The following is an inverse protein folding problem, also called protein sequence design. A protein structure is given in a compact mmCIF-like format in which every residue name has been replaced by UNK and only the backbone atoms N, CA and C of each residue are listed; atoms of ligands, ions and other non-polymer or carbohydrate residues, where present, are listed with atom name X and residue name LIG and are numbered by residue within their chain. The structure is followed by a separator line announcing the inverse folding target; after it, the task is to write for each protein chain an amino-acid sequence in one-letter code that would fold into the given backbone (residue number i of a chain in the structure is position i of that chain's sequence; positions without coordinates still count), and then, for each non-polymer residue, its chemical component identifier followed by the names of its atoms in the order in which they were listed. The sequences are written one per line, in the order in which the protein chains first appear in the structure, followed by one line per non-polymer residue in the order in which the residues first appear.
data_IF_554255125970
#
_entry.id   IF_554255125970
#
_cell.length_a   1.000
_cell.length_b   1.000
_cell.length_c   1.000
_cell.angle_alpha   90.00
_cell.angle_beta   90.00
_cell.angle_gamma   90.00
#
_symmetry.space_group_name_H-M   'P 1'
#
loop_
_entity.id
_entity.type
_entity.pdbx_description
1 polymer ?
#
# COMPACT_ATOMS: atom_id res chain seq x y z
N UNK A 1 48.62 4.57 3.01
CA UNK A 1 48.04 3.31 3.84
C UNK A 1 46.77 3.22 2.72
N UNK A 2 46.63 2.27 1.51
CA UNK A 2 45.63 2.54 1.11
C UNK A 2 44.48 1.31 1.53
N UNK A 3 43.68 2.11 1.87
CA UNK A 3 42.34 1.22 2.75
C UNK A 3 41.55 0.71 1.12
N UNK A 4 41.46 -0.35 1.40
CA UNK A 4 40.99 -1.57 0.60
C UNK A 4 39.42 -1.42 0.75
N UNK A 5 38.26 -1.07 0.02
CA UNK A 5 37.00 -0.94 0.48
C UNK A 5 36.33 -1.83 -0.51
N UNK A 6 36.08 -2.83 0.39
CA UNK A 6 35.06 -4.06 -0.21
C UNK A 6 33.79 -3.81 0.29
N UNK A 7 32.94 -4.93 -0.89
CA UNK A 7 31.52 -4.98 -1.20
C UNK A 7 31.64 -6.71 -0.21
N UNK A 8 31.22 -6.75 0.28
CA UNK A 8 30.65 -8.60 0.65
C UNK A 8 29.58 -8.81 0.54
N UNK A 9 28.84 -9.85 -0.37
CA UNK A 9 27.44 -10.12 -0.57
C UNK A 9 28.04 -11.81 -0.65
N UNK A 10 27.31 -12.40 0.42
CA UNK A 10 27.14 -13.92 0.56
C UNK A 10 25.91 -14.51 0.69
N UNK A 11 25.37 -15.49 0.45
CA UNK A 11 23.88 -16.11 0.79
C UNK A 11 24.23 -17.46 0.77
N UNK A 12 22.98 -18.10 1.68
CA UNK A 12 23.21 -19.98 0.79
C UNK A 12 21.01 -20.26 1.01
N UNK A 13 21.11 -20.73 -0.10
CA UNK A 13 19.60 -21.45 0.11
C UNK A 13 19.34 -22.75 0.14
N UNK A 14 19.04 -23.32 1.37
CA UNK A 14 18.89 -24.90 1.26
C UNK A 14 17.60 -25.28 0.70
N UNK A 15 17.33 -26.47 0.01
CA UNK A 15 16.35 -26.47 -0.83
C UNK A 15 15.12 -27.72 0.18
N UNK A 16 14.57 -27.80 0.81
CA UNK A 16 14.16 -28.96 1.26
C UNK A 16 12.73 -29.31 0.80
N UNK A 17 12.01 -30.64 0.56
CA UNK A 17 10.93 -31.43 -0.01
C UNK A 17 9.31 -30.37 -0.36
N UNK A 18 9.51 -29.75 1.00
CA UNK A 18 8.17 -28.34 0.41
C UNK A 18 8.43 -27.33 0.71
N UNK A 19 9.71 -26.69 0.89
CA UNK A 19 9.88 -25.17 0.61
C UNK A 19 11.15 -25.12 0.39
N UNK A 20 12.04 -23.38 0.84
CA UNK A 20 13.33 -23.41 0.77
C UNK A 20 13.31 -22.13 1.75
N UNK A 21 14.85 -22.63 2.49
CA UNK A 21 15.46 -21.68 3.39
C UNK A 21 16.56 -21.25 3.06
N UNK A 22 16.38 -19.36 3.20
CA UNK A 22 18.09 -19.01 2.65
C UNK A 22 18.24 -17.63 3.76
N UNK A 23 19.59 -17.75 3.72
CA UNK A 23 20.28 -16.54 4.29
C UNK A 23 21.09 -16.02 3.48
N UNK A 24 21.21 -14.77 3.79
CA UNK A 24 22.17 -13.63 2.84
C UNK A 24 22.25 -12.70 4.00
N UNK A 25 23.68 -12.25 3.70
CA UNK A 25 24.22 -11.53 4.12
C UNK A 25 24.87 -10.59 3.18
N UNK A 26 24.94 -9.29 3.11
CA UNK A 26 25.33 -8.30 2.66
C UNK A 26 26.25 -6.86 3.70
N UNK A 27 27.44 -6.48 3.15
CA UNK A 27 27.93 -5.64 3.69
C UNK A 27 28.24 -4.38 2.28
N UNK A 28 28.60 -3.49 2.77
CA UNK A 28 29.41 -2.41 1.87
C UNK A 28 29.85 -1.65 3.19
N UNK A 29 31.23 -1.29 2.82
CA UNK A 29 32.40 -0.70 3.51
C UNK A 29 31.52 1.00 2.88
N UNK A 30 32.29 1.88 4.45
CA UNK A 30 32.26 3.24 3.74
C UNK A 30 33.19 3.58 2.85
N UNK A 31 32.61 4.68 2.37
CA UNK A 31 33.53 5.09 0.87
C UNK A 31 33.58 4.38 -0.10
N UNK A 32 33.53 3.41 0.18
CA UNK A 32 32.95 2.82 -1.25
C UNK A 32 32.85 3.14 -2.29
N UNK A 33 33.44 3.01 -3.50
CA UNK A 33 32.72 4.22 -5.00
C UNK A 33 32.60 2.77 -5.81
N UNK A 34 31.95 2.80 -6.89
CA UNK A 34 31.54 1.45 -8.51
C UNK A 34 32.15 2.63 -9.53
N UNK A 35 32.96 2.28 -10.39
CA UNK A 35 32.88 2.76 -11.82
C UNK A 35 31.52 2.86 -12.40
N UNK A 36 30.73 3.91 -12.79
CA UNK A 36 29.47 4.42 -13.68
C UNK A 36 28.57 4.44 -12.79
N UNK A 37 28.64 4.65 -11.44
CA UNK A 37 26.95 5.10 -10.59
C UNK A 37 28.05 6.44 -9.92
N UNK A 38 27.22 7.60 -9.86
CA UNK A 38 27.19 8.74 -9.48
C UNK A 38 26.96 8.74 -7.61
N UNK A 39 25.36 7.67 -7.76
CA UNK A 39 25.08 7.65 -6.40
C UNK A 39 25.23 5.99 -5.99
N UNK A 40 25.99 5.65 -5.27
CA UNK A 40 25.74 4.01 -4.71
C UNK A 40 25.74 4.57 -3.28
N UNK A 41 24.24 3.80 -2.54
CA UNK A 41 24.83 3.41 -1.09
C UNK A 41 25.38 2.33 -0.73
N UNK A 42 26.64 3.18 0.91
CA UNK A 42 27.71 2.71 1.00
C UNK A 42 27.54 3.06 2.41
N UNK A 43 28.52 2.33 3.20
CA UNK A 43 28.37 1.89 4.63
C UNK A 43 27.28 1.65 5.39
N UNK A 44 26.91 0.21 4.97
CA UNK A 44 25.91 -0.44 5.49
C UNK A 44 25.93 -2.25 5.61
N UNK A 45 25.17 -2.71 6.45
CA UNK A 45 24.98 -4.14 6.72
C UNK A 45 23.94 -4.35 6.43
N UNK A 46 23.23 -5.22 6.07
CA UNK A 46 22.02 -6.00 5.68
C UNK A 46 22.17 -7.68 6.04
N UNK A 47 21.59 -8.10 6.70
CA UNK A 47 21.17 -9.75 7.14
C UNK A 47 19.61 -10.08 6.94
N UNK A 48 19.43 -11.14 6.08
CA UNK A 48 18.32 -11.63 5.26
C UNK A 48 18.38 -13.29 5.78
N UNK A 49 16.94 -13.26 6.72
CA UNK A 49 16.46 -14.76 6.07
C UNK A 49 15.23 -14.45 5.47
N UNK A 50 15.01 -15.40 4.20
CA UNK A 50 14.27 -15.91 3.49
C UNK A 50 13.78 -17.51 3.84
N UNK A 51 12.35 -17.52 3.38
CA UNK A 51 11.79 -18.79 3.72
C UNK A 51 10.56 -18.87 2.75
N UNK A 52 10.50 -20.05 2.06
CA UNK A 52 9.15 -20.03 1.41
C UNK A 52 8.50 -21.42 1.43
N UNK A 53 7.88 -22.00 1.83
CA UNK A 53 6.73 -23.36 1.84
C UNK A 53 5.97 -23.67 1.29
N UNK A 54 5.24 -24.91 0.93
CA UNK A 54 3.99 -25.18 0.21
C UNK A 54 4.01 -26.14 0.95
N UNK A 55 2.64 -25.90 2.09
CA UNK A 55 1.94 -27.23 2.99
C UNK A 55 0.15 -27.48 2.81
N UNK A 56 -0.07 -28.06 3.77
CA UNK A 56 -1.31 -28.48 3.19
C UNK A 56 -1.78 -29.38 1.87
N UNK A 57 -0.66 -29.77 1.59
CA UNK A 57 -1.01 -30.46 -0.15
C UNK A 57 -1.14 -29.30 -0.83
N UNK A 58 -0.24 -28.63 -1.17
CA UNK A 58 0.42 -27.41 -1.67
C UNK A 58 -1.01 -26.58 -2.04
N UNK A 59 -2.07 -26.56 -0.96
CA UNK A 59 -2.98 -25.55 -0.43
C UNK A 59 -2.38 -24.24 0.24
N UNK A 60 -2.03 -24.20 0.72
CA UNK A 60 -1.06 -22.85 1.40
C UNK A 60 0.30 -22.78 0.79
N UNK A 61 0.68 -21.91 0.28
CA UNK A 61 2.06 -20.92 0.33
C UNK A 61 2.21 -20.20 1.12
N UNK A 62 3.39 -20.63 2.00
CA UNK A 62 3.76 -19.33 2.88
C UNK A 62 5.06 -18.93 2.35
N UNK A 63 5.22 -17.31 2.74
CA UNK A 63 6.67 -16.74 1.85
C UNK A 63 7.16 -15.67 2.97
N UNK A 64 8.30 -15.65 3.37
CA UNK A 64 8.57 -14.92 4.62
C UNK A 64 9.97 -14.42 4.12
N UNK A 65 10.44 -12.76 4.50
CA UNK A 65 11.42 -12.23 4.54
C UNK A 65 11.70 -11.84 5.58
N UNK A 66 12.56 -11.86 6.73
CA UNK A 66 12.91 -11.03 7.60
C UNK A 66 14.71 -10.55 7.37
N UNK A 67 14.88 -8.95 7.16
CA UNK A 67 15.99 -8.25 7.49
C UNK A 67 16.08 -7.37 8.71
N UNK A 68 17.33 -7.28 8.85
CA UNK A 68 18.12 -5.98 9.46
C UNK A 68 19.51 -5.34 8.88
N UNK A 69 18.86 -4.24 8.76
CA UNK A 69 20.05 -3.26 8.02
C UNK A 69 20.25 -1.96 8.85
N UNK A 70 21.75 -1.95 8.82
CA UNK A 70 22.26 -0.99 9.93
C UNK A 70 23.40 0.05 8.88
N UNK A 71 23.46 0.99 9.16
CA UNK A 71 24.53 1.85 8.75
C UNK A 71 25.41 2.70 9.73
N UNK A 72 26.47 3.20 9.38
CA UNK A 72 27.14 4.02 9.85
C UNK A 72 28.14 2.92 10.50
N UNK A 73 28.26 2.07 9.65
CA UNK A 73 29.59 0.89 10.71
C UNK A 73 30.55 1.20 11.12
N UNK A 74 31.31 2.38 11.25
CA UNK A 74 32.38 2.78 12.14
C UNK A 74 32.53 3.72 12.55
N UNK A 75 31.08 4.40 13.06
CA UNK A 75 30.44 5.41 13.37
C UNK A 75 31.24 6.54 13.01
N UNK A 76 31.69 6.96 12.64
CA UNK A 76 31.96 8.09 11.70
C UNK A 76 31.24 9.07 11.50
N UNK A 77 30.06 9.02 11.04
CA UNK A 77 28.10 9.69 10.64
C UNK A 77 27.88 10.04 12.17
N UNK A 78 27.35 11.66 11.88
CA UNK A 78 26.89 12.04 13.28
C UNK A 78 25.63 11.19 13.55
N UNK A 79 25.12 10.43 12.18
CA UNK A 79 23.35 9.98 12.45
C UNK A 79 23.72 8.10 12.19
N UNK A 80 23.56 7.09 13.09
CA UNK A 80 23.04 5.57 12.95
C UNK A 80 21.92 5.49 12.93
N UNK A 81 21.38 4.77 11.57
CA UNK A 81 20.19 4.23 11.23
C UNK A 81 20.02 2.91 11.27
N UNK A 82 19.60 2.02 11.78
CA UNK A 82 19.17 0.77 12.34
C UNK A 82 17.55 0.77 11.87
N UNK A 83 17.42 -0.87 10.39
CA UNK A 83 15.73 -1.10 10.55
C UNK A 83 15.91 -2.35 10.35
N UNK A 84 14.43 -3.09 10.83
CA UNK A 84 14.03 -4.24 10.67
C UNK A 84 13.20 -3.88 9.29
N UNK A 85 12.78 -4.85 8.56
CA UNK A 85 11.98 -5.39 7.82
C UNK A 85 11.19 -6.74 7.50
N UNK A 86 9.79 -7.05 8.13
CA UNK A 86 9.60 -8.34 7.96
C UNK A 86 8.22 -8.29 6.87
N UNK A 87 8.23 -8.98 6.36
CA UNK A 87 7.05 -9.80 4.79
C UNK A 87 6.83 -10.90 5.35
N UNK A 88 5.34 -11.07 5.40
CA UNK A 88 5.21 -12.83 5.34
C UNK A 88 3.82 -12.60 4.28
N UNK A 89 3.32 -13.42 3.47
CA UNK A 89 2.84 -13.51 2.31
C UNK A 89 2.07 -15.08 2.72
N UNK A 90 1.05 -15.20 2.57
CA UNK A 90 0.14 -16.26 2.57
C UNK A 90 -0.75 -16.71 1.35
N UNK A 91 -0.51 -17.44 0.54
CA UNK A 91 -2.07 -17.82 -0.18
C UNK A 91 -2.60 -19.24 0.46
N UNK A 92 -3.47 -19.11 0.71
CA UNK A 92 -4.72 -20.37 0.93
C UNK A 92 -5.26 -20.70 -0.05
N UNK A 93 -5.37 -21.68 -0.44
CA UNK A 93 -6.84 -22.14 -1.41
C UNK A 93 -7.42 -23.18 -1.10
N UNK A 94 -8.67 -23.11 0.05
CA UNK A 94 -9.42 -23.78 0.86
C UNK A 94 -10.02 -24.43 0.40
N UNK A 95 -10.70 -24.45 -0.73
CA UNK A 95 -11.25 -25.25 -1.99
C UNK A 95 -11.82 -24.73 -3.46
N UNK A 96 -12.10 -25.02 -4.22
CA UNK A 96 -11.65 -24.80 -5.32
C UNK A 96 -12.62 -22.92 -5.93
N UNK A 97 -13.14 -23.46 -4.89
CA UNK A 97 -14.13 -21.82 -4.79
C UNK A 97 -13.41 -21.34 -3.96
N UNK A 98 -12.57 -21.08 -2.79
CA UNK A 98 -12.23 -20.32 -1.87
C UNK A 98 -11.17 -19.70 -1.89
N UNK A 99 -9.86 -18.78 -2.10
CA UNK A 99 -9.19 -18.36 -2.52
C UNK A 99 -9.01 -17.23 -1.09
N UNK A 100 -8.16 -17.29 -0.06
CA UNK A 100 -7.96 -16.34 0.43
C UNK A 100 -5.85 -16.48 0.59
N UNK A 101 -5.68 -14.81 0.73
CA UNK A 101 -4.25 -14.21 0.42
C UNK A 101 -4.43 -13.45 1.55
N UNK A 102 -3.31 -13.74 2.38
CA UNK A 102 -2.82 -12.74 3.12
C UNK A 102 -1.47 -12.41 3.11
N UNK A 103 -1.28 -11.33 3.58
CA UNK A 103 0.05 -10.21 3.32
C UNK A 103 0.37 -9.41 4.56
N UNK A 104 1.79 -9.25 5.73
CA UNK A 104 1.90 -8.38 6.50
C UNK A 104 2.98 -8.16 6.97
N UNK A 105 3.34 -6.79 6.84
CA UNK A 105 4.51 -6.16 6.42
C UNK A 105 5.08 -5.33 7.56
N UNK A 106 6.34 -5.27 8.05
CA UNK A 106 6.28 -4.36 9.38
C UNK A 106 7.56 -3.81 8.75
N UNK A 107 8.04 -2.54 9.13
CA UNK A 107 9.13 -1.98 8.86
C UNK A 107 9.63 -0.98 9.81
N UNK A 108 10.48 -1.18 10.86
CA UNK A 108 10.77 -0.05 12.00
C UNK A 108 11.90 0.51 11.64
N UNK A 109 12.61 1.77 11.58
CA UNK A 109 13.66 2.70 11.50
C UNK A 109 13.68 3.06 12.84
N UNK A 110 15.44 2.96 12.82
CA UNK A 110 15.74 3.62 14.37
C UNK A 110 16.94 4.69 13.80
N UNK A 111 16.96 5.89 14.24
CA UNK A 111 17.84 6.56 13.58
C UNK A 111 17.89 7.58 14.84
N UNK A 112 19.63 7.40 15.38
CA UNK A 112 20.01 8.20 16.56
C UNK A 112 21.32 9.07 15.83
N UNK A 113 20.57 10.73 16.67
CA UNK A 113 21.49 11.48 16.28
C UNK A 113 22.44 11.79 17.00
N UNK A 114 23.97 11.83 16.67
CA UNK A 114 24.94 12.40 17.48
C UNK A 114 25.09 13.72 17.69
N UNK A 115 24.59 14.64 19.16
CA UNK A 115 24.30 16.09 19.18
C UNK A 115 25.76 16.38 19.43
N UNK A 116 27.22 15.61 19.20
CA UNK A 116 28.53 16.04 19.70
C UNK A 116 29.00 17.21 18.93
N UNK A 117 28.25 18.08 17.89
CA UNK A 117 28.68 19.17 17.14
C UNK A 117 29.33 20.43 18.70
N UNK A 118 28.27 19.84 19.05
CA UNK A 118 27.54 21.12 19.99
C UNK A 118 28.61 21.27 21.13
N UNK A 119 29.15 20.19 21.88
CA UNK A 119 30.00 19.75 23.09
C UNK A 119 31.34 20.89 23.20
N UNK A 120 31.45 20.94 21.97
CA UNK A 120 33.44 22.22 21.52
C UNK A 120 32.83 23.42 22.21
N UNK A 121 31.66 24.25 22.02
CA UNK A 121 31.08 25.48 22.06
C UNK A 121 31.06 25.96 23.57
N UNK A 122 30.92 25.05 24.38
CA UNK A 122 30.06 25.42 25.87
C UNK A 122 31.18 24.78 26.54
N UNK A 123 32.19 24.98 26.68
CA UNK A 123 32.90 24.24 28.20
C UNK A 123 32.84 24.98 29.48
N UNK A 124 31.85 25.31 29.75
CA UNK A 124 31.08 26.26 30.85
C UNK A 124 31.27 24.80 32.42
N UNK A 125 32.09 24.92 32.92
CA UNK A 125 32.40 23.88 34.34
C UNK A 125 31.41 23.66 35.35
N UNK A 126 30.01 24.44 35.16
CA UNK A 126 29.04 24.60 36.21
C UNK A 126 27.71 23.84 35.82
N UNK A 127 27.63 23.52 34.54
CA UNK A 127 26.52 23.11 34.29
C UNK A 127 26.68 21.36 34.37
N UNK A 128 25.90 20.95 36.07
CA UNK A 128 25.72 19.46 35.84
C UNK A 128 24.16 18.95 35.18
N UNK A 129 24.46 19.22 34.07
CA UNK A 129 23.56 18.69 33.03
C UNK A 129 23.67 18.04 32.30
N UNK A 130 23.71 16.76 32.54
CA UNK A 130 24.35 15.37 31.87
C UNK A 130 23.54 15.70 30.24
N UNK A 131 24.54 15.97 29.20
CA UNK A 131 23.97 16.28 27.80
C UNK A 131 23.12 14.93 27.31
N UNK A 132 21.85 15.26 26.56
CA UNK A 132 21.24 13.98 26.12
C UNK A 132 22.21 13.90 24.87
N UNK A 133 23.07 13.07 25.24
CA UNK A 133 24.32 13.01 23.78
C UNK A 133 23.69 12.33 22.32
N UNK A 134 22.19 11.63 22.30
CA UNK A 134 21.31 11.53 21.32
C UNK A 134 20.05 11.70 21.53
N UNK A 135 19.58 12.15 20.33
CA UNK A 135 18.13 12.05 20.14
C UNK A 135 17.41 10.53 19.56
N UNK A 136 16.73 10.21 19.97
CA UNK A 136 16.71 8.51 19.35
C UNK A 136 14.89 8.82 18.72
N UNK A 137 15.43 8.55 17.35
CA UNK A 137 13.80 8.74 16.42
C UNK A 137 14.15 7.18 16.15
N UNK A 138 12.62 6.80 16.44
CA UNK A 138 11.72 5.26 15.61
C UNK A 138 10.63 5.62 15.08
N UNK A 139 10.68 5.17 13.74
CA UNK A 139 9.18 4.73 13.06
C UNK A 139 8.93 3.42 12.91
N UNK A 140 7.80 2.99 12.86
CA UNK A 140 7.47 2.12 12.94
C UNK A 140 6.05 1.83 11.97
N UNK A 141 6.11 1.36 10.82
CA UNK A 141 5.13 0.81 10.07
C UNK A 141 4.54 -0.23 9.66
N UNK A 142 3.73 -0.56 9.88
CA UNK A 142 2.81 -1.98 9.99
C UNK A 142 1.63 -1.79 8.75
N UNK A 143 2.02 -2.84 7.64
CA UNK A 143 0.91 -2.98 6.66
C UNK A 143 0.24 -4.75 7.12
N UNK A 144 -1.13 -4.38 6.82
CA UNK A 144 -1.76 -6.07 6.72
C UNK A 144 -2.74 -5.69 5.13
N UNK A 145 -3.11 -6.89 4.52
CA UNK A 145 -3.88 -6.89 3.31
C UNK A 145 -4.40 -8.08 3.48
N UNK A 146 -5.48 -8.11 3.64
CA UNK A 146 -6.51 -9.34 3.24
C UNK A 146 -7.24 -9.44 2.52
N UNK A 147 -7.51 -10.97 1.41
CA UNK A 147 -8.10 -10.58 0.42
C UNK A 147 -8.54 -12.39 0.67
N UNK A 148 -10.13 -12.43 0.46
CA UNK A 148 -11.28 -13.67 0.15
C UNK A 148 -11.75 -13.53 -0.80
N UNK A 149 -11.32 -14.90 -1.57
CA UNK A 149 -12.41 -14.37 -3.14
C UNK A 149 -13.03 -15.84 -2.84
N UNK A 150 -14.67 -15.71 -3.11
CA UNK A 150 -15.34 -16.88 -2.74
C UNK A 150 -16.04 -17.12 -4.60
N UNK A 151 -15.73 -18.21 -5.10
CA UNK A 151 -16.69 -18.40 -6.00
C UNK A 151 -18.47 -19.10 -5.72
N UNK A 152 -19.24 -18.19 -6.02
CA UNK A 152 -20.78 -18.76 -5.95
C UNK A 152 -20.56 -19.76 -7.02
N UNK A 153 -20.64 -19.26 -8.20
CA UNK A 153 -20.58 -19.80 -9.25
C UNK A 153 -20.04 -19.59 -10.67
N UNK A 154 -19.50 -20.47 -11.17
CA UNK A 154 -18.45 -20.18 -12.51
C UNK A 154 -19.31 -21.08 -13.78
N UNK A 155 -19.99 -21.03 -14.42
CA UNK A 155 -20.66 -21.74 -15.64
C UNK A 155 -20.82 -20.45 -16.60
N UNK A 156 -20.44 -21.17 -17.97
CA UNK A 156 -20.29 -20.56 -19.29
C UNK A 156 -21.77 -19.41 -19.49
N UNK A 157 -22.58 -19.49 -18.96
CA UNK A 157 -24.07 -18.37 -18.88
C UNK A 157 -23.97 -17.43 -17.57
N UNK A 158 -23.52 -18.27 -16.88
CA UNK A 158 -23.30 -17.19 -15.46
C UNK A 158 -21.91 -17.27 -14.46
N UNK A 159 -21.34 -16.29 -13.75
CA UNK A 159 -20.17 -16.27 -13.08
C UNK A 159 -20.34 -15.40 -12.08
N UNK A 160 -20.52 -15.84 -10.49
CA UNK A 160 -20.75 -15.07 -9.22
C UNK A 160 -19.36 -14.61 -7.97
N UNK A 161 -18.98 -13.57 -7.92
CA UNK A 161 -18.02 -13.76 -6.80
C UNK A 161 -18.74 -12.93 -5.90
N UNK A 162 -17.93 -13.13 -4.60
CA UNK A 162 -17.49 -12.14 -3.21
C UNK A 162 -16.29 -11.93 -3.84
N UNK A 163 -16.10 -10.52 -3.15
CA UNK A 163 -14.49 -10.33 -3.04
C UNK A 163 -14.54 -9.45 -1.48
N UNK A 164 -13.46 -9.75 -0.66
CA UNK A 164 -13.76 -9.11 0.65
C UNK A 164 -11.89 -8.52 0.73
N UNK A 165 -12.34 -7.35 0.82
CA UNK A 165 -10.84 -7.07 0.61
C UNK A 165 -10.91 -5.89 2.00
N UNK A 166 -9.27 -6.50 2.94
CA UNK A 166 -9.09 -5.49 4.00
C UNK A 166 -7.79 -5.26 4.07
N UNK A 167 -7.64 -3.67 4.41
CA UNK A 167 -6.25 -3.20 4.52
C UNK A 167 -5.69 -2.56 5.70
N UNK A 168 -4.64 -2.38 6.17
CA UNK A 168 -4.61 -1.80 7.36
C UNK A 168 -3.33 -1.21 7.09
N UNK A 169 -2.83 0.45 7.78
CA UNK A 169 -1.74 0.84 7.06
C UNK A 169 -1.27 1.85 8.36
N UNK A 170 -0.14 1.38 9.52
CA UNK A 170 -0.37 1.87 10.81
C UNK A 170 1.25 2.19 10.63
N UNK A 171 1.27 3.71 11.17
CA UNK A 171 2.28 4.55 10.71
C UNK A 171 2.83 5.10 13.17
N UNK A 172 3.63 4.89 13.11
CA UNK A 172 3.99 5.59 14.74
C UNK A 172 5.39 6.04 14.60
N UNK A 173 5.65 7.22 14.78
CA UNK A 173 7.04 8.22 14.82
C UNK A 173 6.86 8.28 16.69
N UNK A 174 8.16 8.28 16.84
CA UNK A 174 8.45 8.19 18.48
C UNK A 174 10.22 8.78 18.24
N UNK A 175 9.76 9.41 19.56
CA UNK A 175 10.79 10.20 20.01
C UNK A 175 11.31 9.76 21.12
N UNK A 176 12.85 9.56 21.93
CA UNK A 176 12.98 8.77 23.21
C UNK A 176 11.90 7.90 23.83
N UNK A 177 11.49 7.15 22.56
CA UNK A 177 10.38 6.18 23.28
C UNK A 177 9.31 6.78 23.47
N UNK A 178 8.74 8.48 23.44
CA UNK A 178 7.58 8.94 23.58
C UNK A 178 7.02 8.60 22.09
N UNK A 179 5.89 9.27 21.68
CA UNK A 179 5.11 9.39 20.48
C UNK A 179 5.05 10.23 20.59
N UNK A 180 5.36 11.20 19.38
CA UNK A 180 5.63 12.72 18.92
C UNK A 180 3.87 13.03 19.01
N UNK A 181 3.37 13.93 18.91
CA UNK A 181 1.89 14.69 18.53
C UNK A 181 2.37 14.45 17.32
N UNK A 182 0.78 14.09 16.96
CA UNK A 182 0.31 13.82 15.52
C UNK A 182 1.29 13.17 14.85
N UNK A 183 2.14 12.25 15.69
CA UNK A 183 3.08 11.20 14.91
C UNK A 183 2.38 9.62 14.76
N UNK A 184 0.87 9.38 15.02
CA UNK A 184 0.08 8.24 14.57
C UNK A 184 -0.45 8.54 13.48
N UNK A 185 -0.64 7.77 12.39
CA UNK A 185 -0.97 7.55 11.60
C UNK A 185 -1.44 5.96 10.74
N UNK A 186 -3.21 6.33 11.26
CA UNK A 186 -3.65 4.84 10.82
C UNK A 186 -4.77 4.44 9.92
N UNK A 187 -4.81 3.82 8.54
CA UNK A 187 -5.80 3.85 7.64
C UNK A 187 -6.07 2.36 7.47
N UNK A 188 -7.60 2.53 7.63
CA UNK A 188 -8.24 1.07 8.10
C UNK A 188 -9.00 0.78 6.42
N UNK A 189 -9.14 0.12 5.61
CA UNK A 189 -9.88 0.28 4.35
C UNK A 189 -10.56 -1.40 4.60
N UNK A 190 -11.73 -1.16 4.05
CA UNK A 190 -12.67 -2.43 3.87
C UNK A 190 -13.40 -2.27 3.00
N UNK A 191 -13.83 -3.38 2.26
CA UNK A 191 -14.26 -3.43 0.69
C UNK A 191 -14.65 -4.62 0.90
N UNK A 192 -16.29 -5.00 0.30
CA UNK A 192 -17.25 -6.26 0.00
C UNK A 192 -17.89 -5.91 -1.40
N UNK A 193 -17.51 -6.49 -2.30
CA UNK A 193 -17.56 -6.69 -3.71
C UNK A 193 -18.63 -8.09 -3.97
N UNK A 194 -19.46 -7.73 -4.87
CA UNK A 194 -20.71 -9.08 -5.55
C UNK A 194 -20.13 -8.81 -6.58
N UNK A 195 -20.10 -9.70 -7.31
CA UNK A 195 -19.64 -9.47 -9.05
C UNK A 195 -20.65 -10.56 -9.95
N UNK A 196 -21.76 -9.92 -10.36
CA UNK A 196 -22.50 -11.25 -11.39
C UNK A 196 -22.24 -11.09 -12.70
N UNK A 197 -21.88 -11.72 -13.56
CA UNK A 197 -21.47 -11.92 -14.68
C UNK A 197 -21.49 -12.97 -15.83
N UNK A 198 -22.35 -12.15 -16.90
CA UNK A 198 -23.26 -13.22 -17.97
C UNK A 198 -22.40 -13.21 -18.83
N UNK A 199 -21.23 -13.98 -19.22
CA UNK A 199 -20.30 -13.98 -20.49
C UNK A 199 -21.19 -14.04 -21.87
N UNK A 200 -21.88 -14.94 -22.07
CA UNK A 200 -22.19 -15.06 -23.38
C UNK A 200 -23.23 -14.07 -23.75
N UNK A 201 -24.06 -12.67 -22.69
CA UNK A 201 -24.47 -11.90 -22.94
C UNK A 201 -23.86 -10.22 -23.08
N UNK A 202 -22.39 -10.78 -22.77
CA UNK A 202 -21.42 -9.47 -22.84
C UNK A 202 -21.70 -9.01 -21.50
N UNK A 203 -22.08 -8.85 -20.30
CA UNK A 203 -23.13 -8.10 -19.40
C UNK A 203 -22.24 -8.40 -17.85
N UNK A 204 -21.98 -7.39 -17.35
CA UNK A 204 -21.46 -7.61 -15.74
C UNK A 204 -21.86 -6.66 -14.96
N UNK A 205 -22.51 -6.98 -13.55
CA UNK A 205 -22.81 -6.26 -12.92
C UNK A 205 -22.57 -6.37 -11.47
N UNK A 206 -21.91 -5.32 -10.66
CA UNK A 206 -21.41 -5.20 -9.94
C UNK A 206 -21.54 -4.47 -8.83
N UNK A 207 -21.74 -4.50 -7.41
CA UNK A 207 -21.98 -4.09 -5.96
C UNK A 207 -21.32 -3.97 -5.22
N UNK A 208 -20.62 -3.05 -4.77
CA UNK A 208 -19.85 -3.09 -3.42
C UNK A 208 -20.54 -2.04 -2.32
N UNK A 209 -19.68 -2.08 -1.23
CA UNK A 209 -19.59 -1.35 -0.09
C UNK A 209 -18.29 -1.04 0.27
N UNK A 210 -17.77 0.09 0.54
CA UNK A 210 -16.54 0.61 1.14
C UNK A 210 -16.36 1.04 2.79
N UNK A 211 -15.83 1.18 3.30
CA UNK A 211 -15.76 1.59 4.47
C UNK A 211 -13.90 2.41 4.64
N UNK A 212 -13.73 3.20 4.70
CA UNK A 212 -12.92 3.99 5.05
C UNK A 212 -12.68 4.32 6.60
N UNK A 213 -11.37 4.20 7.34
CA UNK A 213 -11.53 4.74 8.43
C UNK A 213 -9.68 5.25 8.38
N UNK A 214 -9.54 6.49 9.24
CA UNK A 214 -8.20 7.12 8.78
C UNK A 214 -8.43 8.53 10.24
N UNK A 215 -7.08 8.05 10.41
CA UNK A 215 -6.70 8.21 12.02
C UNK A 215 -5.23 9.35 11.79
N UNK A 216 -5.36 10.25 11.67
CA UNK A 216 -4.04 11.27 11.14
C UNK A 216 -4.12 12.51 12.01
N UNK A 217 -3.01 13.41 12.58
CA UNK A 217 -2.78 14.50 12.95
C UNK A 217 -3.93 14.69 14.15
N UNK A 218 -4.03 13.27 15.11
CA UNK A 218 -5.22 13.37 16.29
C UNK A 218 -6.52 13.88 15.70
N UNK A 219 -7.10 13.21 14.62
CA UNK A 219 -8.28 13.20 13.57
C UNK A 219 -8.73 12.28 13.24
N UNK A 220 -10.06 11.77 13.25
CA UNK A 220 -10.65 10.62 12.77
C UNK A 220 -11.69 11.36 12.08
N UNK A 221 -11.42 10.97 10.65
CA UNK A 221 -12.07 10.21 9.52
C UNK A 221 -13.01 9.00 9.13
N UNK A 222 -14.42 9.56 9.14
CA UNK A 222 -15.05 7.89 8.49
C UNK A 222 -15.29 7.96 7.23
N UNK A 223 -15.25 7.01 6.52
CA UNK A 223 -16.26 7.59 4.93
C UNK A 223 -16.77 5.87 4.65
N UNK A 224 -18.02 5.84 4.39
CA UNK A 224 -19.20 4.86 4.23
C UNK A 224 -19.63 4.74 3.21
N UNK A 225 -19.88 3.88 1.96
CA UNK A 225 -20.02 4.09 0.43
C UNK A 225 -20.16 2.96 -0.28
N UNK A 226 -21.51 2.75 -0.53
CA UNK A 226 -22.38 1.84 -1.57
C UNK A 226 -22.30 2.33 -2.99
N UNK A 227 -21.76 1.41 -3.95
CA UNK A 227 -21.48 1.41 -5.37
C UNK A 227 -22.16 0.53 -6.14
N UNK A 228 -22.78 0.93 -7.40
CA UNK A 228 -23.25 -0.21 -7.76
C UNK A 228 -22.61 0.03 -9.33
N UNK A 229 -22.82 -0.93 -10.37
CA UNK A 229 -21.73 -0.30 -11.91
C UNK A 229 -22.07 -2.06 -12.47
N UNK A 230 -22.87 -1.58 -13.81
CA UNK A 230 -23.39 -2.08 -14.99
C UNK A 230 -21.95 -1.72 -16.39
N UNK A 231 -21.90 -2.86 -16.84
CA UNK A 231 -21.41 -2.88 -18.09
C UNK A 231 -22.08 -4.06 -18.62
N UNK A 232 -22.06 -3.47 -20.35
CA UNK A 232 -22.37 -4.84 -21.31
C UNK A 232 -21.66 -3.95 -22.68
N UNK A 233 -21.38 -5.29 -23.60
CA UNK A 233 -20.88 -5.21 -24.84
C UNK A 233 -22.25 -5.40 -25.82
N UNK A 234 -22.53 -4.74 -26.22
CA UNK A 234 -23.62 -4.67 -27.64
C UNK A 234 -22.78 -4.36 -29.35
N UNK A 235 -23.64 -4.81 -29.96
CA UNK A 235 -23.17 -4.39 -31.21
C UNK A 235 -22.27 -5.59 -31.97
N UNK A 236 -22.19 -6.58 -31.43
CA UNK A 236 -21.18 -7.63 -31.58
C UNK A 236 -19.94 -7.25 -31.04
N UNK A 237 -19.66 -6.53 -30.15
CA UNK A 237 -18.70 -5.84 -29.57
C UNK A 237 -17.97 -4.76 -29.69
N UNK A 238 -18.99 -4.47 -31.03
CA UNK A 238 -18.33 -2.88 -31.31
C UNK A 238 -18.59 -1.72 -31.00
N UNK A 239 -19.72 -1.97 -29.47
CA UNK A 239 -19.99 -0.66 -28.24
C UNK A 239 -20.08 -1.19 -27.17
N UNK A 240 -19.07 -0.72 -26.36
CA UNK A 240 -19.45 -0.63 -25.09
C UNK A 240 -20.00 0.13 -24.34
N UNK A 241 -21.30 0.12 -23.12
CA UNK A 241 -21.76 0.97 -22.63
C UNK A 241 -21.69 0.03 -21.29
N UNK A 242 -21.54 1.43 -19.98
CA UNK A 242 -21.16 1.37 -18.86
C UNK A 242 -21.99 2.27 -17.96
N UNK A 243 -22.14 1.99 -17.08
CA UNK A 243 -23.07 3.01 -15.83
C UNK A 243 -22.64 2.40 -14.49
N UNK A 244 -22.37 3.51 -13.65
CA UNK A 244 -22.59 3.21 -12.38
C UNK A 244 -22.74 4.99 -11.42
N UNK A 245 -23.03 3.90 -10.10
CA UNK A 245 -23.55 4.82 -9.05
C UNK A 245 -23.06 4.82 -7.81
N UNK A 246 -22.49 5.81 -7.00
CA UNK A 246 -21.91 5.56 -5.57
C UNK A 246 -22.53 6.46 -5.26
N UNK A 247 -22.68 6.23 -3.53
CA UNK A 247 -23.27 7.01 -2.39
C UNK A 247 -22.07 6.71 -1.54
N UNK A 248 -21.31 8.46 -0.68
CA UNK A 248 -20.27 8.13 -0.22
C UNK A 248 -20.62 9.01 1.53
N UNK A 249 -20.67 8.83 2.34
CA UNK A 249 -21.19 10.02 3.63
C UNK A 249 -19.25 9.69 4.04
N UNK A 250 -18.91 11.09 4.64
CA UNK A 250 -17.66 11.08 5.38
C UNK A 250 -17.97 11.69 6.14
N UNK A 251 -17.41 11.38 7.46
CA UNK A 251 -17.52 12.15 8.70
C UNK A 251 -16.47 12.33 9.59
N UNK A 252 -16.20 13.33 10.06
CA UNK A 252 -14.97 13.99 10.54
C UNK A 252 -14.72 15.47 11.39
N UNK A 253 -14.92 15.68 12.72
CA UNK A 253 -14.63 16.72 13.09
C UNK A 253 -15.61 17.59 13.36
N UNK A 254 -17.19 16.76 13.43
CA UNK A 254 -18.78 17.58 14.15
C UNK A 254 -18.95 17.78 12.03
N UNK A 255 -18.08 17.46 11.03
CA UNK A 255 -18.51 17.90 9.76
C UNK A 255 -19.28 16.45 8.74
N UNK A 256 -20.07 16.47 8.55
CA UNK A 256 -21.00 15.55 7.56
C UNK A 256 -20.89 15.75 6.02
N UNK A 257 -20.08 14.85 5.19
CA UNK A 257 -20.33 15.30 3.42
C UNK A 257 -21.11 14.12 3.02
N UNK A 258 -21.77 14.57 2.14
CA UNK A 258 -22.23 13.52 1.59
C UNK A 258 -22.13 13.53 -0.09
N UNK A 259 -21.64 12.43 -0.67
CA UNK A 259 -21.17 12.61 -1.78
C UNK A 259 -22.33 11.43 -2.83
N UNK A 260 -23.30 11.81 -4.03
CA UNK A 260 -23.85 11.23 -4.65
C UNK A 260 -22.94 11.33 -5.94
N UNK A 261 -22.55 10.00 -6.58
CA UNK A 261 -21.59 10.36 -7.98
C UNK A 261 -22.86 9.10 -9.14
N UNK A 262 -22.78 9.96 -10.25
CA UNK A 262 -22.92 9.24 -10.98
C UNK A 262 -22.42 9.31 -12.44
N UNK A 263 -21.81 7.91 -12.99
CA UNK A 263 -21.51 8.01 -14.43
C UNK A 263 -21.96 6.89 -15.60
N UNK A 264 -22.12 7.52 -16.38
CA UNK A 264 -22.62 7.22 -17.61
C UNK A 264 -21.36 6.91 -18.80
N UNK A 265 -20.99 6.02 -19.63
CA UNK A 265 -19.92 5.52 -20.70
C UNK A 265 -20.12 4.69 -21.96
N UNK A 266 -20.03 5.40 -23.02
CA UNK A 266 -19.99 4.40 -24.33
C UNK A 266 -18.86 4.64 -24.90
N UNK A 267 -18.28 3.76 -25.41
CA UNK A 267 -17.28 3.06 -26.44
C UNK A 267 -17.62 2.92 -27.67
N UNK A 268 -17.26 3.17 -28.30
CA UNK A 268 -18.16 2.64 -30.00
C UNK A 268 -17.18 2.90 -31.01
N UNK A 269 -16.36 1.78 -31.41
CA UNK A 269 -15.60 0.53 -32.42
C UNK A 269 -16.25 0.75 -33.99
N UNK A 270 -17.17 1.71 -34.57
CA UNK A 270 -17.17 1.07 -35.89
C UNK A 270 -16.66 0.57 -37.02
N UNK A 271 -15.75 0.61 -36.93
CA UNK A 271 -14.00 0.03 -37.42
C UNK A 271 -12.96 -0.32 -36.80
N UNK A 272 -11.99 -0.86 -37.62
CA UNK A 272 -11.27 -1.44 -36.30
C UNK A 272 -10.27 -0.44 -36.10
N UNK A 273 -9.98 0.80 -36.85
CA UNK A 273 -9.32 1.84 -36.20
C UNK A 273 -9.86 2.95 -35.83
N UNK A 274 -11.11 3.18 -35.67
CA UNK A 274 -11.89 4.13 -35.00
C UNK A 274 -12.46 3.86 -33.72
N UNK A 275 -12.15 4.90 -32.86
CA UNK A 275 -12.79 4.33 -31.59
C UNK A 275 -13.59 5.89 -31.02
N UNK A 276 -14.88 6.02 -30.67
CA UNK A 276 -15.45 6.92 -30.12
C UNK A 276 -15.98 6.53 -28.48
N UNK A 277 -15.60 7.78 -27.59
CA UNK A 277 -15.60 7.45 -26.47
C UNK A 277 -16.68 8.87 -25.44
N UNK A 278 -17.50 8.45 -25.06
CA UNK A 278 -18.42 9.41 -24.47
C UNK A 278 -18.36 9.11 -23.23
N UNK A 279 -18.11 9.78 -22.14
CA UNK A 279 -17.99 10.25 -20.50
C UNK A 279 -19.37 10.87 -20.08
N UNK A 280 -20.05 10.68 -19.29
CA UNK A 280 -20.93 11.88 -18.54
C UNK A 280 -20.64 11.35 -16.99
N UNK A 281 -19.92 12.39 -16.07
CA UNK A 281 -20.04 12.04 -14.69
C UNK A 281 -20.75 13.24 -14.13
N UNK A 282 -21.61 13.13 -13.33
CA UNK A 282 -22.27 13.67 -12.47
C UNK A 282 -22.03 14.00 -10.55
N UNK A 283 -21.45 14.71 -10.36
CA UNK A 283 -20.77 14.53 -8.87
C UNK A 283 -22.24 16.05 -8.00
N UNK A 284 -23.00 15.04 -7.31
CA UNK A 284 -23.62 15.68 -6.08
C UNK A 284 -22.74 15.76 -4.87
N UNK A 285 -22.85 16.95 -3.86
CA UNK A 285 -22.18 16.87 -2.84
C UNK A 285 -23.26 17.99 -1.91
N UNK A 286 -23.59 17.57 -0.90
CA UNK A 286 -24.22 18.09 0.41
C UNK A 286 -23.13 18.24 1.93
N UNK A 287 -22.82 19.30 2.11
CA UNK A 287 -22.20 19.00 3.10
C UNK A 287 -22.93 19.92 5.19
N UNK A 288 -23.19 19.28 5.86
CA UNK A 288 -23.61 20.20 6.52
C UNK A 288 -23.44 21.12 7.53
N UNK A 289 -22.24 21.40 7.06
CA UNK A 289 -21.19 22.69 7.35
C UNK A 289 -22.09 24.28 7.22
N UNK A 290 -22.21 25.16 8.20
CA UNK A 290 -22.60 26.57 7.46
C UNK A 290 -21.18 26.93 6.66
N UNK A 291 -21.05 26.67 5.43
CA UNK A 291 -20.03 27.45 4.57
C UNK A 291 -20.97 28.03 3.08
N UNK A 292 -20.31 28.69 2.76
CA UNK A 292 -20.90 29.37 1.15
C UNK A 292 -21.31 28.68 0.28
N UNK A 293 -20.81 27.38 0.36
CA UNK A 293 -22.12 26.28 -0.89
C UNK A 293 -21.90 24.88 -0.09
N UNK A 294 -22.95 25.03 0.83
CA UNK A 294 -23.18 23.85 1.31
C UNK A 294 -23.36 22.28 0.27
N UNK A 295 -23.88 23.23 -1.03
CA UNK A 295 -24.53 22.20 -2.09
C UNK A 295 -23.90 22.33 -3.53
N UNK A 296 -23.09 21.42 -3.83
CA UNK A 296 -22.39 21.51 -5.31
C UNK A 296 -22.98 20.87 -6.43
N UNK A 297 -23.28 20.81 -7.41
CA UNK A 297 -23.62 20.23 -8.66
C UNK A 297 -22.63 19.97 -9.68
N UNK A 298 -21.97 19.20 -10.22
CA UNK A 298 -21.57 19.60 -11.17
C UNK A 298 -21.51 18.19 -11.86
N UNK A 299 -21.71 18.45 -13.82
CA UNK A 299 -21.68 17.96 -14.44
C UNK A 299 -20.46 18.09 -15.04
N UNK A 300 -19.83 16.69 -16.03
CA UNK A 300 -18.49 16.65 -16.95
C UNK A 300 -19.25 16.00 -18.15
N UNK A 301 -19.22 16.49 -19.16
CA UNK A 301 -19.20 15.35 -20.56
C UNK A 301 -17.91 15.99 -20.76
N UNK A 302 -17.12 14.86 -21.57
CA UNK A 302 -16.18 14.11 -22.20
C UNK A 302 -16.38 13.11 -23.28
N UNK A 303 -16.10 13.60 -24.82
CA UNK A 303 -16.24 13.37 -25.84
C UNK A 303 -14.71 13.00 -26.56
N UNK A 304 -14.12 11.56 -26.88
CA UNK A 304 -12.78 11.42 -27.37
C UNK A 304 -13.25 10.40 -28.58
N UNK A 305 -12.06 10.76 -29.28
CA UNK A 305 -12.06 10.39 -30.61
C UNK A 305 -10.40 9.71 -30.49
N UNK A 306 -10.40 8.24 -30.96
CA UNK A 306 -9.14 8.14 -31.28
C UNK A 306 -9.08 7.14 -32.27
N UNK A 307 -7.87 7.36 -33.18
CA UNK A 307 -7.35 6.98 -33.98
C UNK A 307 -6.59 5.87 -34.01
N UNK A 308 -6.64 5.04 -34.33
CA UNK A 308 -5.14 3.39 -34.32
C UNK A 308 -4.81 3.53 -35.74
N UNK A 309 -3.34 3.74 -35.82
CA UNK A 309 -2.47 3.94 -37.30
C UNK A 309 -2.10 1.98 -37.68
#
# INVERSE_FOLDING_TARGET
MQLQQIIYNFGTNFTLKKGMLGIRYERVDPEYKTLGAYYFNNDFENITLNAAFNLLKDKLSLQTNIGRQRDNLQNQKGKQTSRWVGTVNANFQASDKLMITASYSNFTMFTNNQLNQFNNINNNPLQIQQPRDSIQYRQISQNVNININYALSATKEKAQNININYSLNDMVNKEDGIVRRGGISRFHNANINYNISFPERKMNIAASINYTNTYAASQYTNIIGPSISFNKGILKDKMQISSGASYNISSGRGIRTSVFNFRAGASYAPWEKHNFDLNIINMFRLTNQNIPHPKMNEITCTVGYNYRF
#
